data_IF_860417665899
#
_entry.id   IF_860417665899
#
_cell.length_a   1.000
_cell.length_b   1.000
_cell.length_c   1.000
_cell.angle_alpha   90.00
_cell.angle_beta   90.00
_cell.angle_gamma   90.00
#
_symmetry.space_group_name_H-M   'P 1'
#
loop_
_entity.id
_entity.type
_entity.pdbx_description
1 polymer ?
#
# COMPACT_ATOMS: atom_id res chain seq x y z
N UNK A 1 -18.54 -36.43 33.33
CA UNK A 1 -18.50 -36.81 31.66
C UNK A 1 -18.29 -34.99 31.69
N UNK A 2 -16.73 -34.82 30.81
CA UNK A 2 -16.63 -33.87 30.48
C UNK A 2 -17.21 -33.39 29.17
N UNK A 3 -17.99 -32.59 29.35
CA UNK A 3 -18.75 -31.55 28.01
C UNK A 3 -17.58 -30.69 27.25
N UNK A 4 -17.14 -31.56 26.31
CA UNK A 4 -16.28 -30.74 25.30
C UNK A 4 -17.11 -29.64 24.40
N UNK A 5 -16.53 -28.26 25.03
CA UNK A 5 -17.39 -27.42 24.16
C UNK A 5 -16.74 -27.10 22.80
N UNK A 6 -17.56 -27.44 21.84
CA UNK A 6 -17.16 -27.46 20.73
C UNK A 6 -17.32 -25.68 20.70
N UNK A 7 -15.84 -25.49 20.25
CA UNK A 7 -15.32 -24.03 19.80
C UNK A 7 -15.88 -23.73 18.47
N UNK A 8 -17.03 -23.06 18.68
CA UNK A 8 -17.67 -22.54 17.26
C UNK A 8 -16.80 -22.13 16.66
N UNK A 9 -15.94 -22.15 15.46
CA UNK A 9 -14.99 -21.48 14.33
C UNK A 9 -15.81 -20.09 14.07
N UNK A 10 -15.22 -19.28 14.99
CA UNK A 10 -15.42 -17.50 14.95
C UNK A 10 -15.70 -17.51 13.26
N UNK A 11 -16.66 -16.34 12.25
CA UNK A 11 -16.66 -16.61 10.98
C UNK A 11 -15.55 -15.87 10.96
N UNK A 12 -15.14 -15.90 9.87
CA UNK A 12 -14.08 -14.83 8.74
C UNK A 12 -14.44 -13.63 8.76
N UNK A 13 -13.97 -12.61 9.80
CA UNK A 13 -14.04 -11.18 8.45
C UNK A 13 -13.28 -11.06 7.55
N UNK A 14 -13.95 -10.10 6.68
CA UNK A 14 -13.36 -9.83 5.72
C UNK A 14 -13.62 -8.76 5.16
N UNK A 15 -12.59 -7.57 4.81
CA UNK A 15 -13.10 -6.40 4.10
C UNK A 15 -12.49 -6.00 2.74
N UNK A 16 -13.02 -4.87 2.36
CA UNK A 16 -13.51 -4.43 0.92
C UNK A 16 -12.94 -3.30 1.31
N UNK A 17 -11.46 -2.41 0.49
CA UNK A 17 -11.89 -1.07 0.75
C UNK A 17 -11.63 0.03 -0.61
N UNK A 18 -12.24 0.65 -0.70
CA UNK A 18 -11.37 1.59 -2.08
C UNK A 18 -10.55 2.90 -1.37
N UNK A 19 -9.52 3.10 -1.42
CA UNK A 19 -8.74 3.79 -1.16
C UNK A 19 -7.69 4.31 -2.71
N UNK A 20 -7.78 5.89 -2.38
CA UNK A 20 -6.77 6.87 -2.86
C UNK A 20 -5.63 7.32 -1.76
N UNK A 21 -4.63 7.43 -2.79
CA UNK A 21 -3.46 7.79 -1.83
C UNK A 21 -2.67 8.98 -2.77
N UNK A 22 -1.84 10.18 -1.58
CA UNK A 22 -1.35 10.90 -2.49
C UNK A 22 -0.41 11.34 -2.06
N UNK A 23 0.89 11.24 -2.63
CA UNK A 23 2.17 11.54 -2.09
C UNK A 23 2.83 13.10 -1.86
N UNK A 24 2.90 13.48 -0.53
CA UNK A 24 3.18 14.61 -0.44
C UNK A 24 4.93 15.01 0.07
N UNK A 25 5.70 14.08 0.00
CA UNK A 25 6.70 14.53 -0.01
C UNK A 25 7.75 13.24 -0.72
N UNK A 26 9.18 13.25 -1.44
CA UNK A 26 10.49 12.24 -1.38
C UNK A 26 11.18 12.24 -0.61
N UNK A 27 11.33 11.04 -0.29
CA UNK A 27 12.79 10.41 0.49
C UNK A 27 13.63 9.69 -0.17
N UNK A 28 14.95 9.37 0.46
CA UNK A 28 16.08 8.53 0.26
C UNK A 28 16.12 7.26 0.99
N UNK A 29 15.01 6.54 1.06
CA UNK A 29 15.70 5.75 2.40
C UNK A 29 15.89 4.31 1.31
N UNK A 30 15.61 3.67 0.53
CA UNK A 30 15.64 3.00 -0.44
C UNK A 30 15.99 3.46 -1.91
N UNK A 31 15.68 4.17 -2.52
CA UNK A 31 15.65 5.00 -3.56
C UNK A 31 16.77 6.33 -3.94
N UNK A 32 16.94 6.77 -4.91
CA UNK A 32 17.90 8.18 -5.13
C UNK A 32 16.72 8.91 -5.79
N UNK A 33 15.82 8.65 -7.02
CA UNK A 33 14.66 9.49 -6.99
C UNK A 33 14.52 10.48 -6.64
N UNK A 34 13.98 11.67 -7.22
CA UNK A 34 13.72 12.85 -6.35
C UNK A 34 12.60 13.52 -7.54
N UNK A 35 12.10 14.44 -6.87
CA UNK A 35 11.04 15.37 -7.50
C UNK A 35 9.99 14.72 -8.07
N UNK A 36 9.53 13.74 -7.45
CA UNK A 36 8.34 13.17 -8.19
C UNK A 36 6.77 13.27 -7.44
N UNK A 37 5.44 12.67 -7.77
CA UNK A 37 4.91 12.48 -6.54
C UNK A 37 4.02 11.19 -7.56
N UNK A 38 3.31 10.92 -6.90
CA UNK A 38 2.30 9.13 -7.02
C UNK A 38 1.28 9.84 -6.67
N UNK A 39 0.29 9.63 -7.40
CA UNK A 39 -0.90 9.50 -7.45
C UNK A 39 -1.78 7.96 -7.25
N UNK A 40 -2.58 7.19 -6.15
CA UNK A 40 -2.87 6.25 -6.46
C UNK A 40 -4.19 5.89 -6.42
N UNK A 41 -5.14 4.82 -6.93
CA UNK A 41 -6.26 4.97 -6.25
C UNK A 41 -6.80 3.75 -6.98
N UNK A 42 -7.38 2.33 -5.59
CA UNK A 42 -7.20 1.35 -6.17
C UNK A 42 -8.47 0.61 -5.04
N UNK A 43 -8.55 -0.64 -5.35
CA UNK A 43 -8.99 -2.11 -4.40
C UNK A 43 -8.05 -2.75 -3.37
N UNK A 44 -8.69 -2.74 -2.37
CA UNK A 44 -7.82 -3.61 -0.85
C UNK A 44 -8.77 -4.75 -1.01
N UNK A 45 -8.19 -5.66 -0.54
CA UNK A 45 -8.93 -6.74 0.37
C UNK A 45 -8.09 -7.60 1.78
N UNK A 46 -8.72 -7.31 2.67
CA UNK A 46 -8.60 -7.37 3.61
C UNK A 46 -8.89 -8.84 4.43
N UNK A 47 -8.11 -9.79 5.34
CA UNK A 47 -8.85 -10.93 5.00
C UNK A 47 -8.48 -11.45 6.79
N UNK A 48 -9.23 -11.48 7.57
CA UNK A 48 -8.37 -11.68 9.11
C UNK A 48 -7.73 -13.31 9.06
N UNK A 49 -7.07 -12.98 9.07
CA UNK A 49 -6.34 -14.36 9.28
C UNK A 49 -5.99 -15.76 10.58
N UNK A 50 -5.16 -14.07 11.36
CA UNK A 50 -4.26 -15.30 12.86
C UNK A 50 -4.57 -14.39 13.52
N UNK A 51 -5.10 -14.47 14.84
CA UNK A 51 -4.92 -13.81 16.29
C UNK A 51 -3.89 -14.09 17.28
N UNK A 52 -2.82 -14.74 16.57
CA UNK A 52 -1.55 -15.12 17.45
C UNK A 52 -0.99 -14.00 18.23
N UNK A 53 -1.30 -12.62 18.18
CA UNK A 53 -0.70 -11.57 19.14
C UNK A 53 -1.77 -11.51 19.85
N UNK A 54 -2.43 -12.38 20.89
CA UNK A 54 -3.25 -12.05 21.78
C UNK A 54 -2.50 -11.19 22.67
N UNK A 55 -0.81 -11.39 23.77
CA UNK A 55 -0.71 -10.31 24.01
C UNK A 55 -0.24 -8.59 23.95
N UNK A 56 -0.17 -9.03 22.81
CA UNK A 56 -0.43 -7.33 21.95
C UNK A 56 -1.93 -6.32 21.98
N UNK A 57 -2.84 -7.46 21.92
CA UNK A 57 -4.27 -7.06 21.66
C UNK A 57 -4.36 -6.60 20.02
N UNK A 58 -3.54 -7.05 18.97
CA UNK A 58 -3.57 -7.05 17.48
C UNK A 58 -4.05 -8.25 16.77
N UNK A 59 -4.31 -8.08 16.07
CA UNK A 59 -5.01 -9.21 15.07
C UNK A 59 -3.73 -9.00 13.92
N UNK A 60 -3.53 -9.93 12.70
CA UNK A 60 -2.82 -9.81 11.62
C UNK A 60 -4.05 -10.38 10.41
N UNK A 61 -4.18 -9.29 9.32
CA UNK A 61 -4.75 -10.27 8.24
C UNK A 61 -3.71 -9.68 7.04
N UNK A 62 -4.52 -10.72 6.02
CA UNK A 62 -3.87 -11.16 5.25
C UNK A 62 -4.65 -9.49 4.13
N UNK A 63 -3.41 -9.16 3.40
CA UNK A 63 -4.21 -8.03 2.36
C UNK A 63 -3.92 -8.25 1.24
N UNK A 64 -4.43 -8.08 -0.11
CA UNK A 64 -4.38 -7.72 -1.24
C UNK A 64 -4.94 -7.02 -1.77
N UNK A 65 -3.92 -5.96 -2.72
CA UNK A 65 -4.38 -4.64 -3.34
C UNK A 65 -4.34 -4.53 -5.20
N UNK A 66 -5.24 -3.70 -5.47
CA UNK A 66 -4.77 -3.76 -7.21
C UNK A 66 -5.43 -1.94 -6.98
N UNK A 67 -4.48 -1.69 -8.06
CA UNK A 67 -4.29 -0.27 -8.21
C UNK A 67 -4.49 0.28 -9.61
N UNK A 68 -6.06 -0.02 -10.05
CA UNK A 68 -6.14 0.09 -11.19
C UNK A 68 -6.01 1.74 -11.69
N UNK A 69 -5.49 2.86 -11.17
CA UNK A 69 -5.09 4.31 -11.49
C UNK A 69 -3.91 4.40 -10.58
N UNK A 70 -2.68 4.36 -11.10
CA UNK A 70 -1.41 5.06 -11.19
C UNK A 70 -1.48 6.22 -11.29
N UNK A 71 -0.47 6.77 -11.37
CA UNK A 71 -0.39 8.80 -12.14
C UNK A 71 0.86 8.88 -11.34
N UNK A 72 2.08 8.33 -11.57
CA UNK A 72 3.22 8.88 -11.94
C UNK A 72 3.52 10.90 -12.60
N UNK A 73 3.96 11.20 -11.61
CA UNK A 73 4.17 12.71 -12.23
C UNK A 73 6.31 12.86 -11.72
N UNK A 74 6.61 12.89 -12.73
CA UNK A 74 7.89 12.79 -13.02
C UNK A 74 8.68 13.77 -13.69
N UNK A 75 10.22 14.09 -13.57
CA UNK A 75 10.78 14.91 -14.36
C UNK A 75 10.58 14.57 -15.80
N UNK A 76 10.76 14.94 -16.86
CA UNK A 76 10.62 14.60 -18.28
C UNK A 76 11.91 14.58 -18.75
N UNK A 77 13.13 14.72 -17.79
CA UNK A 77 14.35 14.50 -18.25
C UNK A 77 15.31 13.93 -16.76
N UNK A 78 15.54 12.55 -16.52
CA UNK A 78 15.85 12.14 -15.07
C UNK A 78 17.65 11.47 -15.87
N UNK A 79 18.84 11.61 -14.51
CA UNK A 79 19.88 10.73 -15.06
C UNK A 79 19.56 9.28 -14.96
N UNK A 80 20.93 8.39 -14.88
CA UNK A 80 20.49 7.17 -14.42
C UNK A 80 20.16 6.45 -13.41
N UNK A 81 19.88 7.06 -12.35
CA UNK A 81 19.50 7.45 -10.74
C UNK A 81 18.25 7.85 -10.52
N UNK A 82 17.38 8.37 -11.27
CA UNK A 82 16.24 8.95 -11.55
C UNK A 82 16.25 10.34 -10.39
N UNK A 83 17.80 11.08 -10.87
CA UNK A 83 17.65 12.39 -10.64
C UNK A 83 17.05 13.27 -11.79
N UNK A 84 16.43 14.41 -11.12
CA UNK A 84 15.75 15.33 -11.57
C UNK A 84 17.05 15.92 -12.72
N UNK A 85 16.77 16.58 -14.21
CA UNK A 85 17.32 17.25 -14.91
C UNK A 85 16.88 18.19 -15.90
N UNK A 86 15.35 18.37 -15.34
CA UNK A 86 14.29 19.23 -15.78
C UNK A 86 13.79 19.30 -14.99
N UNK A 87 13.05 20.94 -14.83
CA UNK A 87 12.16 21.30 -14.09
C UNK A 87 10.16 21.32 -14.68
N UNK A 88 10.65 20.38 -16.03
CA UNK A 88 9.54 20.11 -17.03
C UNK A 88 8.92 18.74 -16.38
N UNK A 89 7.56 18.72 -16.36
CA UNK A 89 7.37 17.76 -15.49
C UNK A 89 6.74 16.55 -16.37
N UNK A 90 6.16 15.35 -16.31
CA UNK A 90 5.12 14.73 -17.24
C UNK A 90 4.50 13.93 -16.78
N UNK A 91 3.05 13.41 -16.74
CA UNK A 91 2.32 12.55 -15.93
C UNK A 91 2.22 11.17 -16.71
N UNK A 92 2.83 10.17 -16.38
CA UNK A 92 2.75 9.05 -16.28
C UNK A 92 1.40 7.96 -16.13
N UNK A 93 0.49 7.78 -16.39
CA UNK A 93 0.04 6.67 -15.60
C UNK A 93 0.48 5.11 -16.20
N UNK A 94 0.32 4.37 -14.85
CA UNK A 94 0.58 3.13 -13.96
C UNK A 94 -1.10 2.37 -14.03
N UNK A 95 -0.36 0.84 -13.43
CA UNK A 95 -0.90 -0.15 -13.02
C UNK A 95 -0.36 -0.55 -12.02
N UNK A 96 -0.93 -0.89 -10.66
CA UNK A 96 -0.33 -1.61 -10.10
C UNK A 96 -1.07 -3.18 -9.57
N UNK A 97 -0.01 -3.89 -8.75
CA UNK A 97 -0.87 -4.98 -7.98
C UNK A 97 0.18 -5.55 -6.94
N UNK A 98 -0.63 -6.18 -5.98
CA UNK A 98 0.18 -6.32 -4.73
C UNK A 98 -0.34 -7.62 -3.97
N UNK A 99 0.15 -8.57 -4.06
CA UNK A 99 -1.10 -9.67 -4.05
C UNK A 99 -0.01 -10.71 -2.45
N UNK A 100 0.65 -9.92 -2.12
CA UNK A 100 1.10 -10.13 -0.92
C UNK A 100 1.35 -9.07 0.06
N UNK A 101 0.59 -9.04 1.58
CA UNK A 101 0.67 -7.75 2.40
C UNK A 101 -0.05 -8.20 3.48
N UNK A 102 0.30 -7.48 5.00
CA UNK A 102 -0.20 -8.02 5.78
C UNK A 102 -0.34 -6.77 6.27
N UNK A 103 -1.76 -6.55 7.65
CA UNK A 103 -1.81 -5.27 8.42
C UNK A 103 -1.96 -5.95 9.56
N UNK A 104 -0.94 -5.56 10.48
CA UNK A 104 -1.10 -5.51 12.06
C UNK A 104 -2.69 -4.48 12.46
N UNK A 105 -3.32 -4.98 12.97
CA UNK A 105 -4.84 -3.90 13.97
C UNK A 105 -4.60 -4.27 15.03
N UNK A 106 -4.85 -3.20 15.84
CA UNK A 106 -4.87 -2.74 17.10
C UNK A 106 -6.44 -2.38 17.72
N UNK A 107 -6.64 -3.04 18.93
CA UNK A 107 -7.54 -2.36 19.19
C UNK A 107 -8.93 -2.89 18.87
N UNK A 108 -8.86 -4.36 18.35
CA UNK A 108 -10.23 -4.39 17.11
C UNK A 108 -11.51 -4.25 17.97
N UNK A 109 -12.47 -4.46 17.17
CA UNK A 109 -13.82 -3.90 17.91
C UNK A 109 -13.97 -2.67 18.50
N UNK A 110 -12.93 -2.01 18.79
CA UNK A 110 -13.03 -0.06 19.15
C UNK A 110 -13.52 0.48 17.71
N UNK A 111 -13.59 1.58 18.57
CA UNK A 111 -14.03 3.13 17.40
C UNK A 111 -13.30 3.08 16.72
N UNK A 112 -11.60 3.47 17.46
CA UNK A 112 -11.15 3.92 16.83
C UNK A 112 -9.69 2.20 16.82
N UNK A 113 -9.11 2.46 15.51
CA UNK A 113 -8.49 0.96 15.36
C UNK A 113 -7.17 1.36 14.63
N UNK A 114 -6.51 1.58 15.53
CA UNK A 114 -4.76 1.69 14.84
C UNK A 114 -4.35 0.69 14.01
N UNK A 115 -3.43 0.84 12.83
CA UNK A 115 -2.73 -0.41 12.04
C UNK A 115 -1.64 0.13 11.52
N UNK A 116 -1.07 -1.19 11.50
CA UNK A 116 0.49 -1.03 10.55
C UNK A 116 -0.05 -1.59 9.20
N UNK A 117 0.62 -1.87 7.83
CA UNK A 117 0.63 -2.30 7.27
C UNK A 117 1.88 -2.42 5.76
N UNK A 118 2.28 -3.64 6.00
CA UNK A 118 3.42 -3.82 4.48
C UNK A 118 2.83 -4.45 4.25
N UNK A 119 2.74 -4.11 2.20
CA UNK A 119 2.50 -5.07 1.30
C UNK A 119 3.76 -5.16 -0.17
N UNK A 120 3.67 -5.94 -0.78
CA UNK A 120 4.87 -6.10 -1.74
C UNK A 120 4.30 -6.62 -3.06
N UNK A 121 4.70 -5.83 -4.28
CA UNK A 121 4.09 -6.46 -5.33
C UNK A 121 4.97 -5.92 -6.68
N UNK A 122 4.06 -5.42 -7.72
CA UNK A 122 4.26 -4.94 -8.90
C UNK A 122 3.88 -3.59 -9.48
N UNK A 123 4.50 -2.92 -10.01
CA UNK A 123 3.69 -1.64 -10.92
C UNK A 123 4.24 -1.57 -11.94
N UNK A 124 3.59 -1.12 -13.23
CA UNK A 124 3.49 -1.27 -14.13
C UNK A 124 3.44 0.08 -15.22
N UNK A 125 4.41 0.90 -16.12
CA UNK A 125 4.10 1.91 -16.73
C UNK A 125 3.98 1.50 -18.32
N UNK A 126 3.47 2.45 -19.34
CA UNK A 126 3.48 2.32 -20.90
C UNK A 126 4.73 2.54 -21.12
N UNK A 127 6.02 3.08 -20.44
CA UNK A 127 6.97 3.92 -21.35
C UNK A 127 8.00 3.28 -19.43
N UNK A 128 9.34 3.26 -20.08
CA UNK A 128 10.06 2.96 -18.96
C UNK A 128 10.12 4.89 -17.75
N UNK A 129 10.08 4.79 -16.84
CA UNK A 129 10.10 5.94 -15.63
C UNK A 129 11.49 5.88 -14.75
N UNK A 130 11.85 7.18 -14.28
CA UNK A 130 12.94 7.59 -13.52
C UNK A 130 13.80 7.51 -14.42
N UNK A 131 14.32 6.67 -15.39
CA UNK A 131 15.20 6.78 -16.65
C UNK A 131 14.75 6.29 -17.71
N UNK A 132 15.70 6.55 -18.54
CA UNK A 132 15.43 5.78 -20.04
C UNK A 132 15.99 4.02 -20.06
N UNK A 133 16.50 3.93 -18.97
CA UNK A 133 17.57 2.89 -19.04
C UNK A 133 17.06 1.49 -17.96
N UNK A 134 15.96 2.37 -17.63
CA UNK A 134 15.34 1.68 -16.76
C UNK A 134 13.99 0.14 -17.27
N UNK A 135 13.15 -0.23 -16.68
CA UNK A 135 12.27 -0.63 -16.78
C UNK A 135 10.86 -0.34 -16.77
N UNK A 136 10.14 -1.13 -17.80
CA UNK A 136 8.40 -1.06 -17.08
C UNK A 136 7.66 -1.19 -16.12
N UNK A 137 8.45 -2.16 -15.77
CA UNK A 137 7.48 -3.18 -14.92
C UNK A 137 8.66 -2.95 -13.64
N UNK A 138 8.26 -2.46 -12.50
CA UNK A 138 9.19 -2.17 -11.08
C UNK A 138 8.16 -3.11 -10.07
N UNK A 139 8.83 -3.40 -8.95
CA UNK A 139 8.77 -4.17 -7.88
C UNK A 139 8.32 -3.25 -7.05
N UNK A 140 7.36 -3.10 -6.32
CA UNK A 140 7.26 -2.43 -5.13
C UNK A 140 7.13 -3.05 -3.12
N UNK A 141 7.32 -1.87 -2.68
CA UNK A 141 7.06 -1.91 -1.28
C UNK A 141 6.34 -0.91 -0.92
N UNK A 142 5.54 -1.29 0.15
CA UNK A 142 4.50 -0.24 0.67
C UNK A 142 4.60 -0.55 2.13
N UNK A 143 4.89 0.31 3.29
CA UNK A 143 4.93 0.35 4.20
C UNK A 143 4.04 1.87 5.15
N UNK A 144 3.26 1.13 5.88
CA UNK A 144 2.59 2.40 6.39
C UNK A 144 1.87 2.43 8.02
N UNK A 145 1.23 3.33 8.51
CA UNK A 145 0.55 3.14 9.60
C UNK A 145 -0.81 4.32 9.60
N UNK A 146 -1.51 3.97 9.91
CA UNK A 146 -3.12 4.72 9.78
C UNK A 146 -4.05 4.47 10.81
N UNK A 147 -5.66 4.91 11.10
CA UNK A 147 -6.55 5.16 11.94
C UNK A 147 -7.38 4.26 10.69
N UNK A 148 -7.99 3.14 11.55
CA UNK A 148 -9.32 3.06 10.80
C UNK A 148 -10.43 3.53 11.87
N UNK A 149 -11.78 3.89 11.57
CA UNK A 149 -12.82 3.64 12.44
C UNK A 149 -14.19 3.67 11.80
N UNK A 150 -14.84 2.92 12.36
CA UNK A 150 -16.21 2.07 12.41
C UNK A 150 -17.57 3.66 11.78
N UNK A 151 -17.84 3.64 11.19
CA UNK A 151 -18.62 4.78 11.08
C UNK A 151 -20.27 4.11 11.04
N UNK A 152 -20.62 2.83 10.66
CA UNK A 152 -21.66 1.86 11.19
C UNK A 152 -21.34 0.45 11.02
N UNK A 153 -22.13 -0.67 12.03
CA UNK A 153 -21.30 -1.73 11.73
C UNK A 153 -20.80 -2.28 10.06
N UNK A 154 -20.94 -1.94 8.95
CA UNK A 154 -20.50 -2.78 7.87
C UNK A 154 -19.55 -1.63 7.15
N UNK A 155 -19.80 0.04 7.63
CA UNK A 155 -18.93 0.80 6.79
C UNK A 155 -18.13 1.54 7.79
N UNK A 156 -16.49 1.32 7.57
CA UNK A 156 -15.58 2.10 8.09
C UNK A 156 -14.71 3.20 7.39
N UNK A 157 -14.11 4.09 7.97
CA UNK A 157 -13.22 5.38 7.30
C UNK A 157 -11.62 4.81 7.63
N UNK A 158 -11.14 4.59 6.45
CA UNK A 158 -9.29 4.51 6.98
C UNK A 158 -8.66 5.68 6.62
N UNK A 159 -7.76 6.36 7.68
CA UNK A 159 -6.70 7.66 7.50
C UNK A 159 -5.49 7.04 7.50
N UNK A 160 -4.42 7.37 6.80
CA UNK A 160 -2.83 6.88 7.02
C UNK A 160 -2.65 8.58 6.60
N UNK A 161 -1.39 9.13 7.49
CA UNK A 161 -0.80 10.06 6.82
C UNK A 161 0.85 9.53 6.95
N UNK A 162 1.06 8.74 6.86
CA UNK A 162 2.43 8.37 6.67
C UNK A 162 2.38 6.52 6.05
N UNK A 163 2.60 6.35 4.67
CA UNK A 163 2.83 5.70 4.26
C UNK A 163 3.71 5.51 2.63
N UNK A 164 4.95 4.98 3.06
CA UNK A 164 5.67 4.74 2.48
C UNK A 164 5.16 4.30 1.06
N UNK A 165 6.00 4.53 0.31
CA UNK A 165 5.59 3.60 -1.38
C UNK A 165 7.22 3.44 -2.39
N UNK A 166 7.48 2.60 -2.18
CA UNK A 166 8.87 2.39 -3.14
C UNK A 166 8.39 1.76 -4.21
N UNK A 167 9.25 1.71 -5.16
CA UNK A 167 9.36 0.87 -6.51
C UNK A 167 10.85 1.27 -6.97
N UNK A 168 11.20 -0.13 -7.51
CA UNK A 168 12.53 0.17 -8.11
C UNK A 168 12.46 -0.95 -8.92
N UNK A 169 13.46 -1.41 -9.85
CA UNK A 169 13.27 -2.90 -10.77
C UNK A 169 14.21 -3.73 -10.44
N UNK A 170 14.78 -3.53 -8.97
CA UNK A 170 15.61 -4.73 -8.36
C UNK A 170 16.49 -5.35 -8.95
N UNK A 171 17.24 -4.18 -9.59
CA UNK A 171 18.60 -4.91 -10.25
C UNK A 171 18.27 -5.91 -11.45
N UNK A 172 17.13 -5.77 -12.05
CA UNK A 172 16.61 -6.91 -13.48
C UNK A 172 17.49 -6.27 -14.19
N UNK A 173 18.08 -5.14 -14.78
CA UNK A 173 18.70 -4.44 -15.52
C UNK A 173 20.32 -3.75 -14.50
N UNK A 174 21.11 -3.35 -15.12
CA UNK A 174 22.19 -2.46 -14.74
C UNK A 174 21.93 -1.18 -13.82
N UNK A 175 20.79 -0.58 -14.72
CA UNK A 175 20.86 0.41 -13.93
C UNK A 175 19.18 0.32 -13.26
N UNK A 176 19.33 0.49 -12.05
CA UNK A 176 18.37 0.70 -11.11
C UNK A 176 17.46 1.79 -10.12
N UNK A 177 16.66 2.17 -10.92
CA UNK A 177 16.47 4.19 -10.64
C UNK A 177 15.04 3.22 -9.78
N UNK A 178 15.45 4.05 -8.89
CA UNK A 178 13.94 3.91 -7.45
C UNK A 178 13.54 5.20 -6.88
N UNK A 179 12.15 4.91 -6.64
CA UNK A 179 11.61 5.90 -5.88
C UNK A 179 10.77 5.95 -4.29
N UNK A 180 11.16 6.61 -4.06
CA UNK A 180 10.51 6.64 -2.17
C UNK A 180 9.91 7.98 -2.39
N UNK A 181 8.49 7.56 -2.18
CA UNK A 181 7.37 8.65 -1.90
C UNK A 181 6.39 8.38 -0.70
N UNK A 182 6.71 9.51 0.21
CA UNK A 182 5.51 9.41 1.36
C UNK A 182 3.99 9.83 1.25
N UNK A 183 3.24 9.06 1.52
CA UNK A 183 1.71 9.49 0.85
C UNK A 183 1.14 9.48 2.61
N UNK A 184 -0.23 10.19 1.72
CA UNK A 184 -1.37 10.09 2.50
C UNK A 184 -2.59 9.44 1.89
N UNK A 185 -2.87 8.61 3.02
CA UNK A 185 -4.04 7.81 2.43
C UNK A 185 -5.74 7.97 3.22
N UNK A 186 -6.62 7.77 1.74
CA UNK A 186 -7.67 8.25 2.57
C UNK A 186 -9.15 6.89 1.53
N UNK A 187 -9.77 5.91 2.58
CA UNK A 187 -10.25 4.69 2.36
C UNK A 187 -11.73 4.80 3.15
N UNK A 188 -12.67 3.92 1.97
CA UNK A 188 -13.85 3.67 2.93
C UNK A 188 -13.67 2.05 2.51
N UNK A 189 -13.53 1.38 3.90
CA UNK A 189 -13.97 0.05 4.29
C UNK A 189 -15.29 -0.64 4.04
N UNK A 190 -15.58 -1.68 3.70
CA UNK A 190 -16.89 -1.84 3.66
C UNK A 190 -16.96 -3.61 4.29
N UNK A 191 -17.28 -3.94 5.56
CA UNK A 191 -17.08 -5.68 5.99
C UNK A 191 -17.94 -6.36 6.05
N UNK A 192 -17.73 -7.46 5.28
CA UNK A 192 -18.61 -8.51 6.08
C UNK A 192 -18.22 -9.77 6.08
N UNK A 193 -18.67 -10.16 6.77
CA UNK A 193 -18.71 -12.05 7.62
C UNK A 193 -19.27 -13.02 6.76
N UNK A 194 -18.67 -13.84 6.51
CA UNK A 194 -18.95 -15.28 6.36
C UNK A 194 -18.64 -15.88 7.29
#
# INVERSE_FOLDING_TARGET
>A
LATTKSSAKQPVESELIVEGMASYGNYKIFASGTDCKLYTAGLEYDRHSWDYFHRLRARLDYVAEVLPVVLLNEPDKADIWGNPKSYAHKIVPGFGFSPIGFRMMWRDHKTIEPYLTAKGGLIAFPIKVLSTDATYVNFTLQSGFGVQTRLTPRLGLRVGLWNDFHFSNAFMVPVNPGLDVMNANLGLSYHFAR
#
